data_IF_422687939051
#
_entry.id   IF_422687939051
#
_cell.length_a   1.000
_cell.length_b   1.000
_cell.length_c   1.000
_cell.angle_alpha   90.00
_cell.angle_beta   90.00
_cell.angle_gamma   90.00
#
_symmetry.space_group_name_H-M   'P 1'
#
loop_
_entity.id
_entity.type
_entity.pdbx_description
1 polymer ?
#
# COMPACT_ATOMS: atom_id res chain seq x y z
N UNK A 1 36.40 -18.77 3.73
CA UNK A 1 35.48 -19.44 4.65
C UNK A 1 34.59 -18.34 5.14
N UNK A 2 35.61 -16.99 5.13
CA UNK A 2 34.83 -15.50 5.75
C UNK A 2 33.26 -15.95 5.19
N UNK A 3 33.30 -15.79 3.44
CA UNK A 3 31.55 -15.37 3.14
C UNK A 3 30.56 -16.16 3.57
N UNK A 4 30.57 -17.20 4.32
CA UNK A 4 29.11 -18.12 5.03
C UNK A 4 28.91 -17.39 5.87
N UNK A 5 30.14 -16.90 7.00
CA UNK A 5 28.96 -16.03 8.31
C UNK A 5 28.66 -14.95 8.17
N UNK A 6 28.93 -14.05 6.86
CA UNK A 6 27.94 -12.82 6.59
C UNK A 6 26.51 -12.85 5.74
N UNK A 7 26.55 -14.35 5.35
CA UNK A 7 25.24 -14.68 4.62
C UNK A 7 24.55 -15.33 5.88
N UNK A 8 24.77 -15.96 7.21
CA UNK A 8 24.30 -16.38 8.26
C UNK A 8 23.75 -15.39 9.51
N UNK A 9 24.56 -14.28 8.99
CA UNK A 9 24.13 -13.02 10.38
C UNK A 9 22.90 -12.11 9.31
N UNK A 10 22.86 -12.42 7.83
CA UNK A 10 21.58 -11.43 7.16
C UNK A 10 20.37 -12.68 7.73
N UNK A 11 20.54 -13.90 7.29
CA UNK A 11 19.94 -14.88 7.42
C UNK A 11 18.92 -14.38 9.02
N UNK A 12 19.66 -14.59 9.98
CA UNK A 12 19.83 -14.21 11.15
C UNK A 12 19.08 -13.32 11.82
N UNK A 13 19.16 -11.88 11.07
CA UNK A 13 18.61 -10.66 10.71
C UNK A 13 17.30 -10.56 10.41
N UNK A 14 17.02 -11.57 9.05
CA UNK A 14 15.48 -11.74 8.64
C UNK A 14 15.04 -12.21 9.55
N UNK A 15 15.16 -13.55 10.19
CA UNK A 15 14.38 -13.97 11.19
C UNK A 15 14.39 -13.79 12.09
N UNK A 16 15.25 -12.48 12.85
CA UNK A 16 14.78 -12.07 14.36
C UNK A 16 14.17 -10.86 13.80
N UNK A 17 13.99 -10.12 12.87
CA UNK A 17 12.80 -9.29 12.40
C UNK A 17 11.40 -9.64 12.09
N UNK A 18 11.36 -10.65 11.58
CA UNK A 18 10.31 -12.15 11.23
C UNK A 18 9.82 -12.51 12.46
N UNK A 19 10.84 -12.48 13.67
CA UNK A 19 10.14 -13.10 14.81
C UNK A 19 9.78 -11.96 15.85
N UNK A 20 10.21 -10.50 15.46
CA UNK A 20 10.03 -9.36 16.11
C UNK A 20 8.70 -8.66 15.64
N UNK A 21 7.80 -9.30 14.53
CA UNK A 21 6.74 -9.46 13.93
C UNK A 21 5.97 -9.45 14.55
N UNK A 22 6.13 -10.87 15.03
CA UNK A 22 5.32 -11.49 15.60
C UNK A 22 4.63 -11.24 17.05
N UNK A 23 5.53 -10.07 17.57
CA UNK A 23 5.01 -10.26 19.45
C UNK A 23 4.12 -9.04 19.48
N UNK A 24 4.14 -7.84 18.04
CA UNK A 24 3.56 -6.44 18.16
C UNK A 24 1.59 -6.47 17.58
N UNK A 25 1.59 -7.26 17.99
CA UNK A 25 -0.14 -7.61 17.72
C UNK A 25 -1.29 -7.10 18.94
N UNK A 26 -1.10 -5.83 19.05
CA UNK A 26 -1.83 -5.41 20.00
C UNK A 26 -2.79 -3.52 20.10
N UNK A 27 -3.66 -3.77 19.44
CA UNK A 27 -4.59 -2.84 19.28
C UNK A 27 -5.45 -2.76 17.79
N UNK A 28 -6.46 -3.43 18.36
CA UNK A 28 -7.97 -3.10 16.96
C UNK A 28 -8.28 -1.53 16.73
N UNK A 29 -7.51 -1.02 16.07
CA UNK A 29 -8.17 0.29 15.71
C UNK A 29 -9.95 -0.39 15.26
N UNK A 30 -10.70 0.99 15.50
CA UNK A 30 -11.91 1.27 14.87
C UNK A 30 -11.41 1.04 13.67
N UNK A 31 -12.28 0.75 12.48
CA UNK A 31 -12.20 0.75 11.21
C UNK A 31 -11.79 1.74 10.19
N UNK A 32 -10.70 1.76 10.20
CA UNK A 32 -10.44 3.38 9.74
C UNK A 32 -10.48 2.96 8.28
N UNK A 33 -10.60 4.30 7.44
CA UNK A 33 -9.92 4.42 5.87
C UNK A 33 -8.53 3.66 5.62
N UNK A 34 -7.95 3.68 6.62
CA UNK A 34 -6.39 3.40 6.73
C UNK A 34 -5.91 2.19 6.51
N UNK A 35 -7.50 1.21 6.96
CA UNK A 35 -7.16 -0.14 6.60
C UNK A 35 -7.01 -0.84 5.49
N UNK A 36 -8.22 0.00 4.88
CA UNK A 36 -8.61 -0.37 3.35
C UNK A 36 -7.57 -0.28 2.24
N UNK A 37 -6.89 -1.29 1.30
CA UNK A 37 -5.93 -1.21 0.43
C UNK A 37 -5.86 0.01 -0.61
N UNK A 38 -5.16 1.11 -0.32
CA UNK A 38 -5.86 2.70 -0.90
C UNK A 38 -5.39 2.05 -2.78
N UNK A 39 -4.02 1.21 -3.30
CA UNK A 39 -3.89 1.30 -4.59
C UNK A 39 -4.40 0.25 -5.26
N UNK A 40 -4.76 0.38 -6.22
CA UNK A 40 -5.02 -0.61 -7.24
C UNK A 40 -4.22 -1.57 -7.90
N UNK A 41 -3.06 -1.68 -8.37
CA UNK A 41 -1.95 -2.38 -8.40
C UNK A 41 -1.61 -3.29 -7.17
N UNK A 42 -1.54 -2.26 -5.61
CA UNK A 42 -1.44 -3.08 -4.69
C UNK A 42 -2.70 -3.84 -4.58
N UNK A 43 -4.01 -3.93 -4.48
CA UNK A 43 -5.04 -4.94 -4.43
C UNK A 43 -4.87 -5.41 -4.85
N UNK A 44 -4.77 -5.34 -6.08
CA UNK A 44 -4.45 -7.08 -7.13
C UNK A 44 -3.26 -8.05 -6.80
N UNK A 45 -2.32 -7.52 -5.90
CA UNK A 45 -1.47 -8.03 -5.27
C UNK A 45 -1.76 -8.24 -4.07
N UNK A 46 -3.34 -8.29 -3.77
CA UNK A 46 -3.58 -8.52 -1.82
C UNK A 46 -2.87 -7.54 -1.15
N UNK A 47 -2.24 -6.61 -1.52
CA UNK A 47 -1.33 -5.86 -0.73
C UNK A 47 -0.18 -6.20 -0.35
N UNK A 48 0.15 -7.10 -0.98
CA UNK A 48 1.72 -7.62 -0.92
C UNK A 48 2.53 -6.85 -1.51
N UNK A 49 3.36 -5.96 -1.09
CA UNK A 49 3.44 -4.52 -2.09
C UNK A 49 4.22 -3.38 -0.96
N UNK A 50 4.62 -3.62 0.02
CA UNK A 50 5.02 -2.93 1.30
C UNK A 50 6.55 -2.88 1.47
N UNK A 51 7.73 -3.68 0.40
CA UNK A 51 8.85 -3.31 -0.13
C UNK A 51 8.77 -3.17 -1.69
N UNK A 52 8.31 -2.86 -2.20
CA UNK A 52 7.47 -1.63 -3.66
C UNK A 52 8.51 -0.69 -3.44
N UNK A 53 9.37 -0.20 -4.71
CA UNK A 53 9.66 1.16 -4.75
C UNK A 53 9.84 1.59 -5.79
N UNK A 54 9.87 2.91 -5.92
CA UNK A 54 9.49 4.11 -7.05
C UNK A 54 8.30 3.96 -7.86
N UNK A 55 7.36 3.99 -6.67
CA UNK A 55 6.00 3.98 -7.64
C UNK A 55 5.04 5.00 -6.19
N UNK A 56 4.01 5.83 -7.14
CA UNK A 56 3.91 6.46 -6.13
C UNK A 56 2.98 6.35 -4.64
N UNK A 57 1.81 4.71 -4.75
CA UNK A 57 1.60 4.14 -4.59
C UNK A 57 2.54 3.38 -3.35
N UNK A 58 3.51 3.51 -3.17
CA UNK A 58 4.62 3.67 -1.67
C UNK A 58 4.15 4.40 -0.52
N UNK A 59 3.57 5.89 -1.28
CA UNK A 59 3.10 6.78 -0.24
C UNK A 59 2.02 5.74 0.74
N UNK A 60 1.26 4.30 0.56
CA UNK A 60 0.32 4.34 1.22
C UNK A 60 0.73 2.98 1.68
N UNK A 61 1.68 2.15 1.07
CA UNK A 61 2.12 0.96 1.84
C UNK A 61 3.61 1.27 2.79
N UNK A 62 4.47 1.61 2.05
CA UNK A 62 5.57 2.21 2.70
C UNK A 62 6.97 3.35 2.24
N UNK A 63 6.43 4.18 3.03
CA UNK A 63 6.54 5.14 2.44
C UNK A 63 8.67 5.50 2.55
N UNK A 64 9.09 4.56 2.64
CA UNK A 64 10.62 4.51 2.29
C UNK A 64 10.82 4.26 0.62
N UNK A 65 9.56 3.33 -0.01
CA UNK A 65 9.59 2.98 -1.30
C UNK A 65 10.02 4.25 -2.18
N UNK A 66 9.49 5.47 -1.58
CA UNK A 66 9.33 6.94 -2.47
C UNK A 66 10.35 7.64 -2.83
N UNK A 67 11.55 6.66 -1.67
CA UNK A 67 13.36 7.13 -2.46
C UNK A 67 13.92 7.51 -3.60
N UNK A 68 12.88 6.15 -4.26
CA UNK A 68 13.58 5.91 -5.74
C UNK A 68 12.61 6.47 -6.38
N UNK A 69 11.84 6.98 -6.34
CA UNK A 69 10.63 7.81 -7.03
C UNK A 69 11.30 9.45 -7.59
N UNK A 70 11.37 8.91 -8.50
CA UNK A 70 12.03 10.40 -9.68
C UNK A 70 10.56 10.85 -10.19
N UNK A 71 10.95 12.58 -10.18
CA UNK A 71 9.94 13.29 -11.05
C UNK A 71 9.11 12.99 -10.65
N UNK A 72 7.43 13.92 -10.89
CA UNK A 72 6.49 14.01 -10.63
C UNK A 72 5.30 12.86 -11.18
N UNK A 73 4.80 12.17 -10.29
CA UNK A 73 4.01 11.27 -10.09
C UNK A 73 2.12 11.52 -9.99
N UNK A 74 1.48 11.26 -10.21
CA UNK A 74 0.02 11.02 -9.51
C UNK A 74 -0.36 9.53 -9.79
N UNK A 75 -1.61 9.59 -9.06
CA UNK A 75 -2.09 8.07 -9.14
C UNK A 75 -3.87 8.62 -7.96
N UNK A 76 -4.75 8.19 -8.71
CA UNK A 76 -6.35 8.00 -8.82
C UNK A 76 -6.98 6.92 -8.29
N UNK A 77 -7.68 6.74 -7.12
CA UNK A 77 -8.23 5.12 -7.44
C UNK A 77 -9.80 5.00 -7.00
N UNK A 78 -10.67 4.62 -7.59
CA UNK A 78 -11.76 4.73 -6.87
C UNK A 78 -12.50 3.02 -6.63
N UNK A 79 -13.12 2.75 -5.87
CA UNK A 79 -13.43 1.58 -5.65
C UNK A 79 -15.00 1.95 -4.86
N UNK A 80 -16.14 0.82 -5.22
CA UNK A 80 -17.20 0.21 -4.82
C UNK A 80 -16.46 -0.87 -4.39
N UNK A 81 -16.77 -0.64 -2.48
CA UNK A 81 -16.62 -1.69 -1.71
C UNK A 81 -17.62 -2.32 -1.05
N UNK A 82 -17.62 -3.69 -1.27
CA UNK A 82 -18.88 -4.38 -0.94
C UNK A 82 -20.12 -4.69 -1.71
N UNK A 83 -20.18 -3.39 -2.55
CA UNK A 83 -21.25 -3.28 -3.48
C UNK A 83 -22.04 -1.74 -2.67
N UNK A 84 -22.02 -1.90 -1.78
CA UNK A 84 -23.02 -0.82 -1.03
C UNK A 84 -21.52 0.86 -0.93
N UNK A 85 -20.64 0.78 -0.36
CA UNK A 85 -19.90 1.35 -0.21
C UNK A 85 -19.03 2.22 -0.92
N UNK A 86 -17.94 3.15 -0.93
CA UNK A 86 -17.43 4.15 -1.68
C UNK A 86 -16.47 4.10 -1.37
N UNK A 87 -14.64 3.96 -1.68
CA UNK A 87 -14.02 4.22 -1.48
C UNK A 87 -12.75 5.34 -2.49
N UNK A 88 -12.42 6.26 -1.91
CA UNK A 88 -11.60 6.89 -2.99
C UNK A 88 -10.11 6.97 -2.60
N UNK A 89 -8.78 7.08 -3.42
CA UNK A 89 -7.94 7.58 -3.50
C UNK A 89 -7.16 8.38 -4.02
N UNK A 90 -6.09 9.67 -3.56
CA UNK A 90 -5.51 10.37 -4.68
C UNK A 90 -4.64 10.70 -3.88
N UNK A 91 -3.06 10.36 -4.83
CA UNK A 91 -1.65 10.42 -4.26
C UNK A 91 -1.02 11.23 -5.41
N UNK A 92 -0.05 12.31 -4.87
CA UNK A 92 0.86 12.80 -5.63
C UNK A 92 2.32 13.02 -5.20
N UNK A 93 3.32 12.90 -6.01
CA UNK A 93 4.49 12.56 -5.59
C UNK A 93 5.70 13.03 -6.07
N UNK A 94 6.52 13.55 -5.98
CA UNK A 94 7.64 14.40 -6.21
C UNK A 94 9.22 14.12 -5.38
N UNK A 95 10.21 13.03 -6.18
CA UNK A 95 11.38 13.20 -5.55
C UNK A 95 11.42 12.60 -4.47
N UNK A 96 10.30 11.54 -4.02
CA UNK A 96 10.70 11.16 -2.53
C UNK A 96 9.45 11.91 -1.75
N UNK A 97 9.37 12.89 -2.10
CA UNK A 97 7.89 13.72 -1.32
C UNK A 97 6.45 13.23 -1.47
N UNK A 98 5.57 12.73 -0.94
CA UNK A 98 4.38 12.81 -1.65
C UNK A 98 3.05 13.41 -0.46
N UNK A 99 2.21 13.51 -1.35
CA UNK A 99 0.05 13.77 -0.28
C UNK A 99 -0.25 13.02 -0.75
N UNK A 100 -1.04 12.38 -0.03
CA UNK A 100 -2.00 11.44 -0.50
C UNK A 100 -3.70 12.18 0.84
N UNK A 101 -4.85 11.73 0.29
CA UNK A 101 -6.26 12.28 0.52
C UNK A 101 -6.65 11.00 -0.07
N UNK A 102 -7.56 10.06 1.24
CA UNK A 102 -8.60 8.92 1.20
C UNK A 102 -9.58 9.65 1.33
N UNK A 103 -10.76 8.77 1.13
CA UNK A 103 -12.06 8.89 1.75
C UNK A 103 -12.96 7.81 1.62
N UNK A 104 -13.70 7.53 2.34
CA UNK A 104 -14.34 6.12 2.66
C UNK A 104 -15.83 6.77 3.10
N UNK A 105 -16.71 6.41 2.23
CA UNK A 105 -18.32 6.94 2.60
C UNK A 105 -19.41 5.60 2.76
N UNK A 106 -19.92 4.82 3.37
CA UNK A 106 -20.82 4.02 3.64
C UNK A 106 -21.81 4.32 2.60
N UNK A 107 -22.31 5.02 2.37
CA UNK A 107 -23.16 5.23 1.74
C UNK A 107 -24.41 5.82 3.02
N UNK A 108 -26.30 5.82 2.25
CA UNK A 108 -26.64 6.09 3.20
C UNK A 108 -27.48 5.27 4.02
N UNK A 109 -27.52 5.06 4.58
CA UNK A 109 -28.08 3.82 6.12
C UNK A 109 -29.71 4.17 6.59
N UNK A 110 -30.55 3.55 6.69
CA UNK A 110 -31.89 4.27 7.06
C UNK A 110 -31.68 3.75 8.73
N UNK A 111 -32.00 4.48 9.67
CA UNK A 111 -31.72 4.82 11.02
C UNK A 111 -33.39 3.72 11.44
N UNK A 112 -33.35 3.22 12.01
CA UNK A 112 -34.35 2.17 13.11
C UNK A 112 -34.44 2.67 14.80
N UNK A 113 -35.69 2.71 14.92
CA UNK A 113 -36.00 2.57 16.39
C UNK A 113 -36.15 1.38 16.99
N UNK A 114 -36.22 1.02 18.05
CA UNK A 114 -36.47 -0.42 19.04
C UNK A 114 -37.87 -0.77 18.70
N UNK A 115 -38.67 -0.42 17.82
CA UNK A 115 -39.39 -1.13 16.98
C UNK A 115 -39.56 -1.58 15.84
N UNK A 116 -38.48 -1.03 15.55
CA UNK A 116 -38.25 -1.30 14.01
C UNK A 116 -38.74 -0.18 12.62
N UNK A 117 -39.24 0.93 13.33
CA UNK A 117 -39.52 2.02 12.71
C UNK A 117 -38.35 3.14 11.61
N UNK A 118 -38.40 3.10 11.12
CA UNK A 118 -37.45 4.27 10.21
C UNK A 118 -37.51 5.18 11.03
N UNK A 119 -36.17 5.71 11.27
CA UNK A 119 -36.05 7.05 11.67
C UNK A 119 -34.69 8.16 10.53
N UNK A 120 -34.06 8.51 11.55
CA UNK A 120 -33.27 9.39 10.13
C UNK A 120 -32.35 8.46 9.37
N UNK A 121 -31.86 9.12 8.38
CA UNK A 121 -30.40 8.77 7.53
C UNK A 121 -29.45 8.74 8.14
N UNK A 122 -28.92 7.96 8.26
CA UNK A 122 -27.27 7.45 8.70
C UNK A 122 -26.34 7.52 7.64
N UNK A 123 -25.12 8.22 7.48
CA UNK A 123 -23.87 7.92 6.72
C UNK A 123 -22.87 7.84 7.77
N UNK A 124 -21.90 6.67 7.43
CA UNK A 124 -20.60 6.39 8.24
C UNK A 124 -19.69 7.74 6.91
N UNK A 125 -18.91 8.18 7.64
CA UNK A 125 -17.72 8.98 6.44
C UNK A 125 -16.32 8.56 7.28
N UNK A 126 -15.34 8.56 6.78
CA UNK A 126 -14.27 8.44 7.25
C UNK A 126 -13.29 9.12 6.32
N UNK A 127 -11.67 10.05 6.51
CA UNK A 127 -11.37 10.80 5.82
C UNK A 127 -9.74 10.93 6.50
N UNK A 128 -8.89 10.29 5.23
CA UNK A 128 -7.25 11.02 5.77
C UNK A 128 -6.52 11.78 5.03
N UNK A 129 -5.70 12.51 5.71
CA UNK A 129 -5.04 13.33 4.26
C UNK A 129 -3.57 12.65 5.00
N UNK A 130 -2.64 12.51 4.29
CA UNK A 130 -1.26 11.81 4.39
C UNK A 130 -0.06 12.77 3.90
N UNK A 131 0.77 13.05 4.54
CA UNK A 131 2.08 13.73 4.26
C UNK A 131 3.00 12.37 4.36
N UNK A 132 3.99 12.38 3.76
CA UNK A 132 4.81 11.44 3.39
C UNK A 132 6.37 11.54 3.07
N UNK A 133 7.46 10.83 3.02
CA UNK A 133 8.77 10.96 2.57
C UNK A 133 9.54 9.78 2.54
N UNK A 134 10.11 9.53 1.27
CA UNK A 134 11.27 8.76 1.22
C UNK A 134 13.05 9.30 0.74
N UNK A 135 14.16 8.75 1.92
CA UNK A 135 15.01 9.41 2.19
C UNK A 135 16.08 7.82 1.51
N UNK A 136 16.67 8.16 0.59
CA UNK A 136 17.45 7.01 0.12
C UNK A 136 18.74 7.69 -0.29
N UNK A 137 19.95 7.02 -1.05
CA UNK A 137 21.23 7.78 -1.04
C UNK A 137 20.91 8.72 -2.14
N UNK A 138 19.84 9.16 -3.10
CA UNK A 138 19.60 10.17 -4.11
C UNK A 138 19.77 11.43 -2.80
N UNK A 139 19.40 11.21 -1.55
CA UNK A 139 18.85 12.35 -0.93
C UNK A 139 20.04 12.51 0.51
N UNK A 140 20.34 11.40 1.12
CA UNK A 140 21.06 11.23 1.70
C UNK A 140 22.85 10.75 1.39
N UNK A 141 23.45 11.16 1.05
CA UNK A 141 24.61 11.01 0.41
C UNK A 141 25.58 10.14 0.89
N UNK A 142 24.85 10.42 2.55
CA UNK A 142 26.04 9.13 3.03
C UNK A 142 25.76 7.36 3.69
N UNK A 143 24.47 7.73 2.84
CA UNK A 143 23.74 6.13 2.67
C UNK A 143 24.47 5.29 1.35
N UNK A 144 25.29 6.43 0.75
CA UNK A 144 25.71 5.68 -0.91
C UNK A 144 26.83 5.12 -0.10
N UNK A 145 27.80 5.17 1.10
CA UNK A 145 28.87 4.64 2.10
C UNK A 145 28.41 2.92 2.13
N UNK A 146 27.19 3.17 2.21
CA UNK A 146 26.63 2.01 3.19
C UNK A 146 26.74 0.36 1.95
N UNK A 147 27.03 -0.67 2.22
CA UNK A 147 27.08 -1.95 1.15
C UNK A 147 25.74 -2.58 0.78
N UNK A 148 25.03 -2.00 1.17
CA UNK A 148 23.22 -2.14 0.55
C UNK A 148 22.78 -0.86 0.16
N UNK A 149 21.79 -0.82 -0.85
CA UNK A 149 20.69 -0.14 -1.09
C UNK A 149 19.36 0.03 0.38
N UNK A 150 19.85 0.98 1.26
CA UNK A 150 18.98 1.36 2.20
C UNK A 150 18.09 2.07 2.06
N UNK A 151 16.97 2.53 2.35
CA UNK A 151 15.62 4.17 2.34
C UNK A 151 15.15 4.01 3.34
N UNK A 152 15.07 5.26 4.07
CA UNK A 152 14.16 5.39 5.19
C UNK A 152 12.65 5.83 4.79
N UNK A 153 11.89 6.02 5.21
CA UNK A 153 10.65 6.82 5.58
C UNK A 153 10.03 7.10 6.33
N UNK A 154 8.91 8.38 6.76
CA UNK A 154 7.74 8.34 7.26
C UNK A 154 6.78 8.81 6.64
N UNK A 155 5.75 8.81 7.45
CA UNK A 155 4.28 9.54 6.87
C UNK A 155 3.43 10.28 8.21
N UNK A 156 2.92 10.76 7.84
CA UNK A 156 2.03 11.88 8.84
C UNK A 156 0.67 11.33 8.45
N UNK A 157 -0.19 10.94 9.10
CA UNK A 157 -1.66 10.81 8.48
C UNK A 157 -2.74 11.94 10.06
N UNK A 158 -3.74 12.27 9.00
CA UNK A 158 -4.52 13.47 9.55
C UNK A 158 -5.71 12.50 9.10
N UNK A 159 -7.14 12.46 10.40
CA UNK A 159 -7.59 11.17 10.26
C UNK A 159 -9.21 12.06 10.80
N UNK A 160 -10.48 12.16 9.95
CA UNK A 160 -11.44 12.54 10.31
C UNK A 160 -12.75 11.63 10.17
N UNK A 161 -13.80 11.69 11.01
CA UNK A 161 -14.54 10.57 11.05
C UNK A 161 -16.05 11.52 11.49
N UNK A 162 -17.10 10.96 10.65
CA UNK A 162 -18.20 11.18 11.20
C UNK A 162 -19.29 10.20 11.24
N UNK A 163 -20.23 10.15 12.13
CA UNK A 163 -21.28 9.58 12.10
C UNK A 163 -22.57 9.70 12.73
N UNK A 164 -23.53 10.05 11.96
CA UNK A 164 -25.13 11.23 13.03
C UNK A 164 -24.05 12.11 12.75
N UNK A 165 -24.56 12.52 14.04
CA UNK A 165 -23.87 14.52 14.54
C UNK A 165 -22.79 14.07 15.16
N UNK A 166 -22.26 13.02 15.12
CA UNK A 166 -20.78 12.53 15.96
C UNK A 166 -19.31 12.48 15.02
N UNK A 167 -18.71 13.41 15.29
CA UNK A 167 -17.23 13.52 14.96
C UNK A 167 -16.39 13.21 15.08
N UNK A 168 -15.35 13.30 14.75
CA UNK A 168 -13.93 13.10 15.63
C UNK A 168 -12.68 13.46 14.70
N UNK A 169 -11.79 13.46 15.44
CA UNK A 169 -10.35 13.91 14.42
C UNK A 169 -8.99 13.43 15.14
N UNK A 170 -8.26 13.03 14.48
CA UNK A 170 -7.34 12.35 15.11
C UNK A 170 -5.91 12.33 13.86
N UNK A 171 -4.56 11.81 14.86
CA UNK A 171 -3.21 11.79 14.00
C UNK A 171 -2.57 10.79 14.42
N UNK A 172 -1.77 10.10 13.41
CA UNK A 172 -0.98 9.12 13.91
C UNK A 172 0.51 9.10 12.43
N UNK A 173 1.61 8.58 13.13
CA UNK A 173 2.83 8.49 12.24
C UNK A 173 3.09 7.83 11.94
N UNK A 174 3.68 6.94 11.11
CA UNK A 174 4.34 5.82 10.58
C UNK A 174 6.01 6.23 10.57
N UNK A 175 6.53 5.28 10.60
CA UNK A 175 8.21 5.14 10.25
C UNK A 175 8.25 3.51 9.70
N UNK A 176 9.50 4.12 8.45
CA UNK A 176 9.55 2.53 7.49
C UNK A 176 10.98 2.91 7.15
N UNK A 177 11.66 1.58 6.68
CA UNK A 177 12.71 1.03 6.03
C UNK A 177 12.56 0.31 4.80
N UNK A 178 13.18 0.17 4.06
CA UNK A 178 13.75 -0.98 2.87
C UNK A 178 15.20 -0.92 2.72
N UNK A 179 15.11 -2.13 2.58
CA UNK A 179 16.88 -2.58 2.26
C UNK A 179 17.07 -3.42 1.17
N UNK A 180 17.59 -2.87 -0.45
CA UNK A 180 17.49 -3.29 -1.61
C UNK A 180 19.07 -4.29 -1.67
N UNK A 181 18.74 -5.10 -2.31
CA UNK A 181 20.36 -6.31 -2.33
C UNK A 181 20.55 -6.72 -3.55
N UNK A 182 21.65 -7.20 -3.53
CA UNK A 182 22.54 -6.82 -4.83
C UNK A 182 21.54 -8.31 -5.64
N UNK A 183 21.61 -7.60 -7.15
CA UNK A 183 20.67 -9.13 -8.11
C UNK A 183 21.56 -10.38 -7.65
N UNK A 184 20.87 -11.76 -7.65
CA UNK A 184 21.84 -13.06 -7.77
C UNK A 184 21.44 -13.61 -9.42
N UNK A 185 22.69 -14.01 -9.83
CA UNK A 185 22.04 -14.66 -11.17
C UNK A 185 22.91 -16.03 -11.13
N UNK A 186 22.46 -17.38 -11.49
CA UNK A 186 22.67 -18.75 -11.60
C UNK A 186 22.56 -19.17 -12.74
N UNK A 187 23.65 -19.13 -13.42
CA UNK A 187 22.66 -19.78 -14.86
C UNK A 187 22.37 -19.09 -15.26
N UNK A 188 21.12 -19.84 -15.98
CA UNK A 188 20.05 -18.84 -16.91
C UNK A 188 18.96 -18.51 -16.29
N UNK A 189 19.16 -18.67 -14.93
CA UNK A 189 18.14 -18.36 -13.21
C UNK A 189 18.62 -16.48 -12.59
N UNK A 190 17.53 -15.80 -12.93
CA UNK A 190 17.68 -14.18 -12.27
C UNK A 190 16.82 -14.46 -11.45
N UNK A 191 17.08 -13.51 -10.32
CA UNK A 191 16.60 -13.02 -9.65
C UNK A 191 17.07 -11.54 -8.61
N UNK A 192 16.38 -10.26 -9.82
CA UNK A 192 16.76 -9.39 -9.45
C UNK A 192 15.74 -8.34 -8.72
N UNK A 193 16.06 -7.19 -8.08
CA UNK A 193 14.95 -6.32 -6.86
C UNK A 193 14.71 -6.96 -5.61
N UNK A 194 15.61 -7.91 -5.18
CA UNK A 194 15.53 -8.30 -3.84
C UNK A 194 15.20 -7.67 -3.03
N UNK A 195 14.32 -7.13 -2.16
CA UNK A 195 14.11 -6.12 -1.28
C UNK A 195 13.20 -6.60 0.11
N UNK A 196 13.87 -6.30 1.25
CA UNK A 196 12.95 -6.20 2.58
C UNK A 196 12.91 -4.60 3.20
N UNK A 197 11.76 -5.07 3.77
CA UNK A 197 10.60 -3.33 4.04
C UNK A 197 10.28 -4.27 5.30
N UNK A 198 10.25 -2.89 6.48
CA UNK A 198 9.62 -2.68 7.82
C UNK A 198 8.87 -1.22 7.22
N UNK A 199 7.99 -1.81 8.56
CA UNK A 199 7.01 -0.10 8.74
C UNK A 199 6.63 -0.16 9.84
N UNK A 200 6.62 0.50 11.02
CA UNK A 200 5.69 0.90 12.05
C UNK A 200 4.65 1.75 12.01
N UNK A 201 3.93 1.25 12.18
CA UNK A 201 2.55 2.07 11.84
C UNK A 201 2.02 2.61 13.05
N UNK A 202 1.06 4.02 13.01
CA UNK A 202 0.37 4.56 13.76
C UNK A 202 0.28 4.47 15.50
N UNK A 203 1.92 5.21 14.99
CA UNK A 203 2.57 5.09 16.22
C UNK A 203 2.32 6.81 16.89
N UNK A 204 1.89 7.06 18.16
CA UNK A 204 1.30 7.82 18.84
C UNK A 204 -0.19 8.21 18.51
N UNK A 205 -0.96 7.53 17.79
CA UNK A 205 -1.96 7.27 17.16
C UNK A 205 -3.64 7.74 17.76
N UNK A 206 -4.32 8.65 17.54
CA UNK A 206 -5.48 9.10 18.80
C UNK A 206 -6.70 9.55 17.96
N UNK A 207 -7.38 9.39 18.19
CA UNK A 207 -9.03 9.89 17.41
C UNK A 207 -9.43 10.25 18.23
N UNK A 208 -9.77 11.44 18.74
CA UNK A 208 -10.63 12.09 19.55
C UNK A 208 -12.23 12.32 19.00
N UNK A 209 -13.52 12.51 20.17
CA UNK A 209 -14.97 12.40 19.66
C UNK A 209 -15.00 13.48 20.36
N UNK A 210 -16.17 14.13 19.78
CA UNK A 210 -16.84 15.31 20.75
C UNK A 210 -16.44 16.59 20.40
N UNK A 211 -17.06 17.83 20.98
CA UNK A 211 -16.33 18.90 20.65
C UNK A 211 -15.04 19.60 22.15
N UNK A 212 -15.02 18.71 23.16
CA UNK A 212 -14.24 18.83 23.80
C UNK A 212 -13.37 17.40 24.22
N UNK A 213 -13.12 16.72 22.80
CA UNK A 213 -12.12 15.81 23.27
C UNK A 213 -12.79 14.63 24.31
N UNK A 214 -14.56 14.71 24.45
CA UNK A 214 -15.08 13.71 25.62
C UNK A 214 -14.27 12.29 25.47
N UNK A 215 -14.15 11.39 24.16
CA UNK A 215 -13.66 10.57 24.30
C UNK A 215 -12.38 10.36 23.17
N UNK A 216 -11.74 9.87 23.70
CA UNK A 216 -10.56 9.25 23.47
C UNK A 216 -10.36 8.05 22.88
N UNK A 217 -10.36 7.68 21.48
CA UNK A 217 -9.94 6.48 21.21
C UNK A 217 -8.08 6.42 20.64
N UNK A 218 -7.21 5.10 20.96
CA UNK A 218 -5.89 5.12 20.37
C UNK A 218 -6.16 4.12 19.41
N UNK A 219 -5.05 4.69 18.37
CA UNK A 219 -4.65 4.11 17.01
C UNK A 219 -3.78 2.54 17.12
N UNK A 220 -4.28 1.33 17.62
CA UNK A 220 -3.43 0.54 17.80
C UNK A 220 -1.95 0.59 16.86
N UNK A 221 -0.85 0.60 17.85
CA UNK A 221 0.82 0.71 16.79
C UNK A 221 0.78 -0.76 16.33
N UNK A 222 0.96 -1.05 15.03
CA UNK A 222 1.49 -2.17 14.42
C UNK A 222 2.63 -2.09 13.46
N UNK A 223 3.09 -3.62 13.17
CA UNK A 223 4.02 -3.64 12.68
C UNK A 223 4.27 -4.73 11.11
N UNK A 224 4.37 -3.79 10.19
CA UNK A 224 4.52 -4.47 8.71
C UNK A 224 5.98 -5.23 8.51
N UNK A 225 6.45 -6.19 8.09
CA UNK A 225 7.28 -6.59 7.20
C UNK A 225 6.92 -7.38 5.79
N UNK A 226 7.84 -6.72 5.22
CA UNK A 226 7.94 -7.16 3.95
C UNK A 226 8.73 -7.64 2.94
N UNK A 227 8.37 -8.72 1.98
CA UNK A 227 9.92 -8.93 1.09
C UNK A 227 9.64 -9.04 -0.49
N UNK A 228 10.24 -8.57 -1.27
CA UNK A 228 10.07 -8.79 -2.64
C UNK A 228 11.22 -9.08 -3.17
N UNK A 229 11.06 -9.73 -4.83
CA UNK A 229 12.18 -10.38 -5.47
C UNK A 229 11.58 -10.02 -6.80
N UNK A 230 12.33 -10.03 -7.87
CA UNK A 230 11.69 -10.20 -9.07
C UNK A 230 12.54 -11.38 -10.35
N UNK A 231 11.92 -12.17 -10.28
CA UNK A 231 12.07 -13.40 -11.08
C UNK A 231 12.26 -13.60 -12.85
N UNK A 232 13.36 -13.82 -13.40
CA UNK A 232 13.32 -13.69 -14.91
C UNK A 232 13.21 -12.18 -15.32
N UNK A 233 13.07 -11.42 -14.72
CA UNK A 233 13.06 -10.14 -15.11
C UNK A 233 11.70 -9.37 -15.65
N UNK A 234 10.62 -10.41 -15.12
CA UNK A 234 8.91 -10.57 -15.67
C UNK A 234 8.17 -10.72 -14.81
N UNK A 235 8.64 -11.48 -13.45
CA UNK A 235 7.67 -12.01 -12.76
C UNK A 235 7.84 -11.24 -11.13
N UNK A 236 7.59 -10.84 -10.20
CA UNK A 236 7.26 -10.07 -9.43
C UNK A 236 6.63 -10.57 -8.62
N UNK A 237 7.47 -11.29 -7.28
CA UNK A 237 6.71 -12.17 -5.98
C UNK A 237 6.81 -11.00 -5.22
N UNK A 238 5.56 -11.07 -4.25
CA UNK A 238 5.57 -10.36 -2.90
C UNK A 238 5.10 -10.96 -1.86
N UNK A 239 5.66 -10.54 -0.60
CA UNK A 239 4.95 -11.15 0.64
C UNK A 239 5.12 -10.36 1.98
N UNK A 240 3.83 -10.08 2.05
CA UNK A 240 3.88 -8.75 3.56
C UNK A 240 3.26 -9.77 4.60
N UNK A 241 3.77 -9.49 5.68
CA UNK A 241 3.47 -9.72 7.23
C UNK A 241 2.87 -8.26 7.51
N UNK A 242 1.56 -8.08 7.76
CA UNK A 242 1.08 -7.10 7.91
C UNK A 242 0.39 -7.10 9.48
N UNK A 243 -1.06 -6.08 9.83
CA UNK A 243 -0.82 -5.97 11.03
C UNK A 243 -2.36 -6.81 11.27
N UNK A 244 -2.30 -7.02 12.82
CA UNK A 244 -2.90 -8.58 13.46
C UNK A 244 -2.66 -9.57 12.55
N UNK A 245 -1.60 -9.83 12.28
CA UNK A 245 -1.07 -11.20 11.87
C UNK A 245 -1.51 -11.48 10.69
N UNK A 246 -1.88 -10.43 9.79
CA UNK A 246 -2.36 -11.11 8.16
C UNK A 246 -0.93 -11.24 7.60
N UNK A 247 -1.32 -12.18 6.26
CA UNK A 247 -0.62 -12.67 5.45
C UNK A 247 -0.75 -12.30 4.13
N UNK A 248 0.14 -11.49 3.67
CA UNK A 248 -0.47 -11.25 2.09
C UNK A 248 0.83 -11.91 0.93
N UNK A 249 0.35 -12.52 -0.01
CA UNK A 249 0.86 -13.33 -0.93
C UNK A 249 0.47 -12.55 -2.38
N UNK A 250 1.25 -12.20 -3.12
CA UNK A 250 0.98 -11.57 -4.18
C UNK A 250 1.93 -12.02 -5.55
N UNK A 251 1.66 -11.84 -6.69
CA UNK A 251 2.44 -12.42 -7.78
C UNK A 251 2.05 -11.14 -9.10
N UNK A 252 3.08 -10.61 -9.48
CA UNK A 252 2.85 -9.74 -10.96
C UNK A 252 3.55 -10.12 -11.78
N UNK A 253 2.60 -10.57 -13.14
CA UNK A 253 3.50 -10.98 -14.15
C UNK A 253 3.00 -9.54 -15.50
N UNK A 254 4.62 -9.07 -15.86
CA UNK A 254 4.55 -8.22 -16.70
C UNK A 254 4.97 -8.07 -18.26
N UNK A 255 4.07 -8.07 -18.95
CA UNK A 255 4.25 -8.93 -20.57
C UNK A 255 4.29 -7.35 -21.49
N UNK A 256 5.92 -7.24 -22.08
CA UNK A 256 6.05 -6.90 -22.72
C UNK A 256 6.48 -4.39 -22.62
N UNK A 257 6.61 -4.85 -21.07
CA UNK A 257 6.41 -3.57 -20.30
C UNK A 257 5.26 -2.78 -20.54
N UNK A 258 4.20 -3.43 -21.03
CA UNK A 258 2.90 -2.84 -21.42
C UNK A 258 1.89 -3.45 -20.65
N UNK A 259 1.13 -4.33 -20.41
CA UNK A 259 0.57 -5.20 -19.79
C UNK A 259 0.81 -6.29 -18.56
N UNK A 260 0.39 -5.54 -16.92
CA UNK A 260 0.64 -6.22 -16.02
C UNK A 260 -1.01 -7.09 -15.76
N UNK A 261 -0.32 -8.48 -15.34
CA UNK A 261 -1.55 -9.49 -14.92
C UNK A 261 -1.04 -9.76 -13.09
N UNK A 262 -1.91 -9.64 -12.27
CA UNK A 262 -1.78 -9.71 -10.87
C UNK A 262 -2.64 -10.92 -10.12
N UNK A 263 -2.10 -11.75 -9.16
CA UNK A 263 -3.23 -12.58 -8.29
C UNK A 263 -2.57 -11.95 -6.98
N UNK A 264 -2.98 -12.22 -6.04
CA UNK A 264 -2.67 -11.99 -4.96
C UNK A 264 -4.00 -12.87 -3.42
N UNK A 265 -3.41 -13.24 -2.25
CA UNK A 265 -4.15 -13.94 -1.09
C UNK A 265 -3.38 -13.06 -0.08
N UNK A 266 -5.10 -12.56 0.40
CA UNK A 266 -4.96 -12.07 2.15
C UNK A 266 -4.91 -13.48 2.82
N UNK A 267 -4.41 -13.55 3.89
CA UNK A 267 -5.18 -14.51 5.29
C UNK A 267 -5.18 -13.74 6.23
N UNK A 268 -6.01 -13.69 6.79
CA UNK A 268 -6.58 -13.25 8.44
C UNK A 268 -7.29 -14.29 9.26
N UNK A 269 -6.58 -14.63 10.08
CA UNK A 269 -7.08 -16.02 10.82
C UNK A 269 -6.99 -17.43 9.93
N UNK A 270 -8.65 -17.51 9.95
CA UNK A 270 -9.05 -18.58 8.87
C UNK A 270 -9.96 -18.40 7.81
N UNK A 271 -9.59 -17.01 7.74
CA UNK A 271 -10.35 -15.99 6.46
C UNK A 271 -9.28 -16.15 5.62
N UNK A 272 -9.76 -16.23 4.33
CA UNK A 272 -9.11 -16.37 2.69
C UNK A 272 -9.88 -15.07 1.95
N UNK A 273 -9.10 -13.95 1.50
CA UNK A 273 -9.40 -13.54 0.31
C UNK A 273 -8.10 -13.58 -0.72
N UNK A 274 -8.44 -13.60 -1.84
CA UNK A 274 -8.18 -13.76 -3.36
C UNK A 274 -8.61 -11.86 -3.86
N UNK A 275 -7.70 -11.78 -4.94
CA UNK A 275 -7.12 -10.96 -5.46
C UNK A 275 -6.75 -11.07 -6.99
N UNK A 276 -7.74 -10.55 -7.66
CA UNK A 276 -7.18 -10.23 -9.46
C UNK A 276 -6.96 -9.22 -9.71
N UNK A 277 -5.92 -8.60 -10.65
CA UNK A 277 -5.90 -7.48 -10.86
C UNK A 277 -5.13 -7.32 -12.51
N UNK A 278 -5.56 -6.51 -13.28
CA UNK A 278 -4.75 -6.09 -14.73
C UNK A 278 -4.74 -5.11 -14.86
N UNK A 279 -3.65 -4.26 -15.40
CA UNK A 279 -3.07 -3.39 -15.51
C UNK A 279 -2.41 -2.79 -17.06
N UNK A 280 -2.76 -1.95 -17.54
CA UNK A 280 -1.96 -1.24 -18.59
C UNK A 280 -1.15 0.00 -18.39
N UNK A 281 0.40 -0.04 -19.01
CA UNK A 281 1.43 1.23 -18.72
C UNK A 281 1.09 1.45 -20.27
N UNK A 282 0.94 2.62 -20.65
CA UNK A 282 0.93 3.63 -21.41
C UNK A 282 2.53 4.82 -21.37
N UNK A 283 3.39 3.49 -20.93
CA UNK A 283 4.60 4.67 -21.33
C UNK A 283 4.60 6.33 -20.43
N UNK A 284 4.05 5.76 -18.92
CA UNK A 284 3.84 6.48 -17.86
C UNK A 284 2.15 7.27 -17.44
N UNK A 285 1.02 6.82 -18.49
CA UNK A 285 -0.31 6.70 -18.28
C UNK A 285 -0.83 4.83 -17.61
N UNK A 286 -0.61 5.09 -16.53
CA UNK A 286 -1.07 3.51 -16.15
C UNK A 286 -2.58 3.71 -15.97
N UNK A 287 -3.42 2.79 -16.28
CA UNK A 287 -4.81 2.15 -16.05
C UNK A 287 -4.79 1.08 -15.71
N UNK A 288 -5.66 0.67 -14.54
CA UNK A 288 -5.15 -0.53 -13.34
C UNK A 288 -7.07 -0.57 -12.61
N UNK A 289 -6.96 -1.66 -13.02
CA UNK A 289 -8.46 -2.66 -12.38
C UNK A 289 -8.51 -3.68 -11.33
N UNK A 290 -8.81 -4.09 -10.12
CA UNK A 290 -8.29 -5.36 -9.25
C UNK A 290 -9.41 -5.59 -8.70
N UNK A 291 -9.95 -6.68 -8.35
CA UNK A 291 -11.18 -7.54 -8.02
C UNK A 291 -9.99 -8.14 -6.36
N UNK A 292 -11.24 -7.75 -5.48
CA UNK A 292 -11.24 -8.86 -4.46
C UNK A 292 -12.54 -9.66 -4.31
N UNK A 293 -12.34 -10.46 -3.78
CA UNK A 293 -13.40 -11.80 -2.90
C UNK A 293 -13.53 -11.52 -1.72
N UNK A 294 -15.32 -11.31 -1.07
CA UNK A 294 -15.15 -11.72 0.38
C UNK A 294 -16.41 -12.57 0.05
N UNK A 295 -15.78 -13.66 1.53
CA UNK A 295 -16.83 -14.64 1.98
C UNK A 295 -18.25 -14.86 1.93
N UNK A 296 -18.85 -13.44 2.63
CA UNK A 296 -19.99 -13.63 2.91
C UNK A 296 -20.81 -12.03 2.21
N UNK A 297 -19.75 -11.15 1.27
CA UNK A 297 -19.83 -9.79 0.86
C UNK A 297 -20.08 -9.71 -0.12
N UNK A 298 -20.40 -8.88 -1.44
CA UNK A 298 -20.06 -8.47 -2.42
C UNK A 298 -18.11 -8.26 -2.63
N UNK A 299 -18.56 -8.72 -4.05
CA UNK A 299 -16.75 -8.24 -4.76
C UNK A 299 -16.49 -7.07 -4.42
N UNK A 300 -15.17 -6.92 -4.05
CA UNK A 300 -14.76 -5.41 -4.28
C UNK A 300 -14.01 -5.04 -5.61
N UNK A 301 -14.76 -3.85 -6.44
CA UNK A 301 -14.04 -3.50 -7.79
C UNK A 301 -13.51 -2.35 -7.35
N UNK A 302 -11.80 -2.20 -7.87
CA UNK A 302 -11.34 -1.02 -7.97
C UNK A 302 -10.71 -0.71 -9.64
N UNK A 303 -10.99 0.34 -9.55
CA UNK A 303 -10.29 1.07 -11.15
C UNK A 303 -9.14 2.46 -10.44
N UNK A 304 -8.05 2.56 -10.86
CA UNK A 304 -7.53 3.49 -11.16
C UNK A 304 -6.49 4.01 -12.27
N UNK A 305 -6.08 5.37 -12.15
CA UNK A 305 -5.12 5.74 -13.06
C UNK A 305 -3.66 6.38 -12.33
N UNK A 306 -2.85 5.94 -12.76
CA UNK A 306 -1.43 6.60 -12.70
C UNK A 306 -0.70 7.50 -14.19
N UNK A 307 -0.07 8.98 -13.69
CA UNK A 307 0.51 9.73 -14.21
C UNK A 307 1.67 9.74 -13.98
N UNK A 308 3.02 9.35 -14.33
CA UNK A 308 4.27 9.53 -13.98
C UNK A 308 4.33 10.32 -15.69
N UNK A 309 4.83 11.58 -14.87
CA UNK A 309 5.59 12.71 -15.95
C UNK A 309 6.74 12.39 -16.36
N UNK A 310 7.22 11.98 -15.66
CA UNK A 310 9.19 11.59 -15.64
C UNK A 310 9.36 10.68 -16.81
N UNK A 311 8.38 9.35 -16.95
CA UNK A 311 8.08 8.33 -18.12
C UNK A 311 7.14 9.30 -18.95
N UNK A 312 6.68 10.13 -19.26
CA UNK A 312 5.48 10.34 -20.10
C UNK A 312 5.98 10.52 -21.58
N UNK A 313 6.13 10.19 -22.33
CA UNK A 313 6.63 10.29 -24.53
C UNK A 313 5.26 10.11 -24.54
N UNK A 314 4.36 11.37 -25.26
CA UNK A 314 3.15 11.39 -26.03
C UNK A 314 3.67 11.48 -27.33
N UNK A 315 5.06 11.40 -27.79
CA UNK A 315 5.64 10.70 -29.59
C UNK A 315 5.18 9.18 -29.72
N UNK A 316 5.51 8.65 -28.25
CA UNK A 316 5.40 6.95 -28.70
C UNK A 316 4.03 6.47 -28.52
N UNK A 317 3.42 7.17 -27.42
CA UNK A 317 1.98 6.39 -27.45
C UNK A 317 0.95 6.73 -28.83
N UNK A 318 1.03 7.94 -29.72
CA UNK A 318 0.77 7.73 -30.73
C UNK A 318 1.04 6.58 -31.80
N UNK A 319 2.67 6.07 -31.40
CA UNK A 319 2.48 5.02 -32.44
C UNK A 319 1.69 3.43 -31.72
N UNK A 320 1.52 3.53 -30.72
CA UNK A 320 1.24 2.24 -29.49
C UNK A 320 -0.98 2.22 -30.36
N UNK A 321 -1.40 3.40 -30.07
CA UNK A 321 -2.62 3.44 -29.85
C UNK A 321 -3.06 3.14 -31.32
N UNK A 322 -2.28 3.70 -32.27
CA UNK A 322 -2.35 3.45 -34.11
C UNK A 322 -1.86 2.00 -34.14
N UNK A 323 -1.41 0.84 -33.62
CA UNK A 323 -1.33 -0.36 -33.71
C UNK A 323 -2.66 -1.26 -32.88
N UNK A 324 -3.13 -0.81 -32.28
CA UNK A 324 -4.13 -1.02 -31.38
C UNK A 324 -5.79 -0.68 -31.37
N UNK A 325 -5.90 0.04 -31.73
CA UNK A 325 -6.99 0.74 -32.64
C UNK A 325 -6.69 1.27 -34.19
N UNK A 326 -7.66 0.11 -34.80
CA UNK A 326 -6.81 0.08 -36.44
C UNK A 326 -8.14 0.92 -36.96
#
# INVERSE_FOLDING_TARGET
>A
MKGNSKKRRIVALLCAVVAATAIAGVGQSVTSVLEIEPGVAGLGMAGAVGSRTGDVESLYYNPAGLASLEGLSLTSSYSSQWGESNYTGFGVAFNGWALGYLMFNSGDVEGRDDTGSPTETLSYKNNAALFAFGLGENQLGFLASLPVDLSIGGRLKFVTTSFGETSGSGMAVDLSTQIGFNPVRLGGFSITDMRVGLAMLDLFGRLNYGENDEYTEPFGMDLRASFSAMLFDALVFGFDFGPVGTIHLGVEYTLLDLLAIRAGMLSLADVFTFTIGIGLDLQGIGIDYALETHNNLSATHRIGVTIDLGRLNLGSMSGILQRILP
#
